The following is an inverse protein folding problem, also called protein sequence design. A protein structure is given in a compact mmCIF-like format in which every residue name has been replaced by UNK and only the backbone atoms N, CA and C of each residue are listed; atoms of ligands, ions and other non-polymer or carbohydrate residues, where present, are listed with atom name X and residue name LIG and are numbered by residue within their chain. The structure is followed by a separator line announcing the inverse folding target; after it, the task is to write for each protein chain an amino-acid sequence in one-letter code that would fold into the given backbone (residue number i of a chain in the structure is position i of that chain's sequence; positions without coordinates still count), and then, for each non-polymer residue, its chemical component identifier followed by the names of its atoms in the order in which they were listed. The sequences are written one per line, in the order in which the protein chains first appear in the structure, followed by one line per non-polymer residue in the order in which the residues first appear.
data_IF_033643362071
#
_entry.id   IF_033643362071
#
_cell.length_a   1.000
_cell.length_b   1.000
_cell.length_c   1.000
_cell.angle_alpha   90.00
_cell.angle_beta   90.00
_cell.angle_gamma   90.00
#
_symmetry.space_group_name_H-M   'P 1'
#
loop_
_entity.id
_entity.type
_entity.pdbx_description
1 polymer ?
#
# COMPACT_ATOMS: atom_id res chain seq x y z
N UNK A 1 39.47 14.43 -54.31
CA UNK A 1 38.52 14.22 -53.77
C UNK A 1 37.16 13.59 -53.95
N UNK A 2 36.73 12.39 -53.96
CA UNK A 2 35.58 12.05 -54.84
C UNK A 2 34.16 12.31 -54.30
N UNK A 3 33.43 13.17 -54.97
CA UNK A 3 32.35 13.37 -54.19
C UNK A 3 31.15 11.93 -54.48
N UNK A 4 31.39 10.87 -54.81
CA UNK A 4 30.86 9.40 -54.03
C UNK A 4 30.76 9.11 -52.91
N UNK A 5 32.15 9.60 -52.35
CA UNK A 5 32.21 9.21 -50.84
C UNK A 5 31.07 10.06 -49.91
N UNK A 6 30.93 11.74 -50.57
CA UNK A 6 30.72 12.60 -49.51
C UNK A 6 29.05 12.30 -49.60
N UNK A 7 28.25 11.55 -50.48
CA UNK A 7 27.22 11.32 -50.57
C UNK A 7 26.62 10.06 -49.93
N UNK A 8 27.77 9.03 -49.53
CA UNK A 8 27.70 7.87 -49.04
C UNK A 8 27.54 8.00 -47.39
N UNK A 9 28.97 9.13 -47.28
CA UNK A 9 29.27 9.77 -45.81
C UNK A 9 27.69 10.58 -45.00
N UNK A 10 27.36 11.34 -46.06
CA UNK A 10 25.73 12.47 -45.82
C UNK A 10 24.33 11.40 -45.77
N UNK A 11 24.49 9.65 -46.19
CA UNK A 11 23.69 8.95 -46.22
C UNK A 11 23.31 8.13 -44.79
N UNK A 12 25.04 8.01 -44.46
CA UNK A 12 24.88 7.34 -42.77
C UNK A 12 24.55 8.00 -41.63
N UNK A 13 25.10 9.45 -42.20
CA UNK A 13 24.71 10.69 -41.08
C UNK A 13 23.67 10.44 -40.96
N UNK A 14 22.21 11.05 -42.07
CA UNK A 14 21.12 10.57 -41.78
C UNK A 14 20.06 9.68 -41.44
N UNK A 15 20.50 8.63 -42.06
CA UNK A 15 20.03 7.38 -41.06
C UNK A 15 19.54 7.05 -39.88
N UNK A 16 21.04 7.82 -38.84
CA UNK A 16 21.14 7.88 -37.86
C UNK A 16 20.03 9.28 -36.99
N UNK A 17 19.11 9.88 -37.80
CA UNK A 17 18.21 11.07 -37.15
C UNK A 17 17.10 10.35 -37.94
N UNK A 18 16.29 9.45 -38.43
CA UNK A 18 15.26 9.23 -38.97
C UNK A 18 15.12 7.47 -38.12
N UNK A 19 15.31 7.25 -37.07
CA UNK A 19 14.87 6.38 -35.86
C UNK A 19 14.44 6.57 -34.74
N UNK A 20 14.28 8.26 -34.38
CA UNK A 20 14.67 8.13 -32.83
C UNK A 20 13.95 9.33 -32.43
N UNK A 21 12.43 9.56 -32.80
CA UNK A 21 12.17 10.48 -32.49
C UNK A 21 10.14 9.65 -31.00
N UNK A 22 9.39 9.55 -31.85
CA UNK A 22 8.32 8.81 -31.47
C UNK A 22 8.10 7.84 -30.64
N UNK A 23 9.01 6.96 -31.16
CA UNK A 23 8.88 5.58 -30.47
C UNK A 23 10.00 5.76 -28.70
N UNK A 24 11.17 6.30 -29.39
CA UNK A 24 11.94 6.61 -28.11
C UNK A 24 11.39 7.88 -27.39
N UNK A 25 10.38 8.93 -27.45
CA UNK A 25 9.60 9.35 -26.60
C UNK A 25 8.58 9.25 -25.78
N UNK A 26 7.81 8.01 -26.24
CA UNK A 26 6.48 6.95 -25.64
C UNK A 26 7.33 5.78 -25.04
N UNK A 27 8.63 5.41 -25.35
CA UNK A 27 8.92 4.81 -24.30
C UNK A 27 10.22 5.97 -23.19
N UNK A 28 10.97 6.69 -22.95
CA UNK A 28 11.06 7.00 -22.71
C UNK A 28 9.74 8.27 -21.30
N UNK A 29 8.51 8.56 -22.27
CA UNK A 29 7.29 9.05 -21.04
C UNK A 29 7.14 7.74 -20.56
N UNK A 30 6.92 6.30 -20.66
CA UNK A 30 6.80 5.47 -19.90
C UNK A 30 8.06 4.84 -19.08
N UNK A 31 9.02 5.51 -19.12
CA UNK A 31 10.11 4.88 -18.70
C UNK A 31 9.93 5.90 -17.17
N UNK A 32 9.95 7.38 -17.56
CA UNK A 32 9.51 8.50 -16.63
C UNK A 32 8.22 8.05 -15.34
N UNK A 33 7.72 7.82 -16.31
CA UNK A 33 5.98 7.17 -15.47
C UNK A 33 6.28 5.97 -14.69
N UNK A 34 6.89 4.90 -14.88
CA UNK A 34 7.66 3.74 -14.42
C UNK A 34 8.32 4.32 -13.01
N UNK A 35 9.47 5.18 -13.42
CA UNK A 35 10.56 5.56 -12.20
C UNK A 35 9.76 6.70 -11.11
N UNK A 36 8.60 7.10 -11.61
CA UNK A 36 7.63 8.57 -10.71
C UNK A 36 6.88 8.01 -9.82
N UNK A 37 6.02 6.74 -10.32
CA UNK A 37 4.34 6.52 -9.86
C UNK A 37 4.91 5.60 -8.75
N UNK A 38 5.90 4.93 -8.53
CA UNK A 38 6.31 4.48 -7.08
C UNK A 38 6.24 4.95 -5.70
N UNK A 39 7.15 6.83 -6.20
CA UNK A 39 7.69 7.68 -5.86
C UNK A 39 6.76 8.56 -5.45
N UNK A 40 5.29 8.40 -5.85
CA UNK A 40 4.11 9.80 -5.27
C UNK A 40 3.61 9.46 -4.37
N UNK A 41 3.48 7.87 -3.69
CA UNK A 41 2.52 7.58 -2.84
C UNK A 41 3.07 7.44 -1.08
N UNK A 42 3.75 8.31 -0.77
CA UNK A 42 4.79 7.97 0.61
C UNK A 42 5.30 9.23 1.11
N UNK A 43 4.51 10.60 1.25
CA UNK A 43 4.65 11.44 2.28
C UNK A 43 3.53 11.84 2.69
N UNK A 44 2.54 11.03 2.75
CA UNK A 44 1.57 11.33 3.78
C UNK A 44 1.44 10.37 4.73
N UNK A 45 1.67 10.68 6.00
CA UNK A 45 1.43 9.99 7.66
C UNK A 45 -0.17 9.76 7.74
N UNK A 46 -0.79 9.42 6.91
CA UNK A 46 -2.32 8.90 6.92
C UNK A 46 -2.35 7.86 8.30
N UNK A 47 -3.13 8.40 8.89
CA UNK A 47 -3.16 7.52 10.19
C UNK A 47 -4.54 6.26 10.31
N UNK A 48 -3.75 4.81 10.07
CA UNK A 48 -4.35 3.94 9.68
C UNK A 48 -4.97 3.52 11.07
N UNK A 49 -6.20 3.95 11.10
CA UNK A 49 -7.44 3.36 12.51
C UNK A 49 -7.55 2.19 12.39
N UNK A 50 -7.55 1.04 10.90
CA UNK A 50 -7.39 -0.41 11.02
C UNK A 50 -5.90 -0.78 11.78
N UNK A 51 -5.04 -0.47 11.01
CA UNK A 51 -3.69 -1.12 11.71
C UNK A 51 -3.71 -0.48 13.13
N UNK A 52 -4.24 0.67 13.94
CA UNK A 52 -4.33 0.99 15.26
C UNK A 52 -5.46 -0.44 16.03
N UNK A 53 -6.15 -0.70 15.58
CA UNK A 53 -6.91 -1.49 16.24
C UNK A 53 -6.52 -2.62 16.21
N UNK A 54 -5.92 -3.36 15.29
CA UNK A 54 -4.95 -4.62 14.99
C UNK A 54 -3.63 -4.64 16.17
N UNK A 55 -2.94 -3.35 16.04
CA UNK A 55 -1.65 -3.23 17.35
C UNK A 55 -2.46 -3.18 18.46
N UNK A 56 -3.45 -2.57 18.67
CA UNK A 56 -4.33 -2.26 19.80
C UNK A 56 -4.75 -3.85 20.57
N UNK A 57 -5.11 -4.43 19.63
CA UNK A 57 -5.84 -5.78 19.93
C UNK A 57 -4.20 -6.89 20.61
N UNK A 58 -3.16 -6.69 19.66
CA UNK A 58 -2.22 -7.80 19.79
C UNK A 58 -1.83 -7.43 21.40
N UNK A 59 -1.42 -5.98 21.56
CA UNK A 59 -0.88 -5.71 22.42
C UNK A 59 -1.29 -5.32 23.69
N UNK A 60 -2.37 -4.52 23.82
CA UNK A 60 -2.95 -3.76 24.97
C UNK A 60 -4.67 -4.40 25.36
N UNK A 61 -5.26 -5.14 24.13
CA UNK A 61 -6.63 -5.48 24.53
C UNK A 61 -6.32 -6.33 25.58
N UNK A 62 -5.57 -7.36 26.13
CA UNK A 62 -5.23 -7.81 26.93
C UNK A 62 -5.53 -7.09 28.69
N UNK A 63 -4.74 -5.81 28.95
CA UNK A 63 -4.96 -5.47 29.64
C UNK A 63 -5.97 -4.08 29.81
N UNK A 64 -6.31 -3.58 28.83
CA UNK A 64 -7.19 -2.63 28.71
C UNK A 64 -8.24 -2.56 27.96
N UNK A 65 -9.83 -2.02 27.95
CA UNK A 65 -10.33 -1.86 27.51
C UNK A 65 -10.81 -0.15 26.94
N UNK A 66 -11.58 0.27 26.22
CA UNK A 66 -11.84 1.41 25.28
C UNK A 66 -12.63 1.92 26.70
N UNK A 67 -13.91 1.49 27.29
CA UNK A 67 -14.68 2.21 27.65
C UNK A 67 -15.02 1.33 29.22
N UNK A 68 -14.37 0.92 29.46
CA UNK A 68 -14.41 -0.15 31.11
C UNK A 68 -12.74 0.21 31.75
N UNK A 69 -12.71 0.21 33.09
CA UNK A 69 -11.37 -0.05 34.08
C UNK A 69 -11.28 -1.64 33.70
N UNK A 70 -10.18 -2.28 33.53
CA UNK A 70 -9.81 -3.54 34.04
C UNK A 70 -8.45 -3.53 34.24
N UNK A 71 -7.16 -4.16 34.09
CA UNK A 71 -6.33 -3.86 34.98
C UNK A 71 -5.48 -3.19 34.43
N UNK A 72 -5.87 -1.91 33.52
CA UNK A 72 -5.26 -0.64 33.24
C UNK A 72 -6.67 0.11 32.99
N UNK A 73 -6.64 1.86 33.03
CA UNK A 73 -7.53 2.59 33.05
C UNK A 73 -8.25 2.52 31.23
N UNK A 74 -9.13 2.69 31.36
CA UNK A 74 -10.65 2.93 29.82
C UNK A 74 -9.78 4.23 29.16
N UNK A 75 -8.87 3.20 27.97
CA UNK A 75 -8.19 4.10 26.99
C UNK A 75 -9.13 5.15 25.72
N UNK A 76 -10.73 4.76 25.74
CA UNK A 76 -11.06 5.92 25.12
C UNK A 76 -11.11 7.39 25.52
N UNK A 77 -10.49 8.03 24.62
CA UNK A 77 -10.32 9.39 24.44
C UNK A 77 -8.93 10.23 25.14
N UNK A 78 -7.90 8.73 25.13
CA UNK A 78 -7.04 9.02 26.30
C UNK A 78 -5.93 10.13 26.42
N UNK A 79 -5.77 10.52 25.14
CA UNK A 79 -5.13 11.41 24.48
C UNK A 79 -5.72 13.21 25.04
N UNK A 80 -7.36 13.41 24.75
CA UNK A 80 -8.08 14.36 25.32
C UNK A 80 -7.99 14.44 26.48
N UNK A 81 -8.48 13.57 27.29
CA UNK A 81 -8.67 13.09 28.83
C UNK A 81 -7.32 13.59 29.37
N UNK A 82 -5.75 13.03 29.44
CA UNK A 82 -4.67 13.57 29.80
C UNK A 82 -4.07 15.23 29.27
N UNK A 83 -4.90 15.54 28.27
CA UNK A 83 -4.22 16.95 28.18
C UNK A 83 -5.43 17.65 28.75
N UNK A 84 -6.69 17.07 28.96
CA UNK A 84 -7.56 18.61 29.47
C UNK A 84 -7.36 18.33 31.28
N UNK A 85 -7.20 17.01 31.59
CA UNK A 85 -7.36 17.03 32.85
C UNK A 85 -5.98 16.90 33.66
N UNK A 86 -4.85 16.93 33.31
CA UNK A 86 -3.43 16.67 34.06
C UNK A 86 -2.58 17.42 32.84
N UNK A 87 -2.85 18.00 32.03
CA UNK A 87 -2.26 18.69 31.39
C UNK A 87 -0.84 17.96 30.54
N UNK A 88 -0.71 16.61 30.32
CA UNK A 88 -0.28 15.71 29.62
C UNK A 88 -0.32 15.38 28.18
N UNK A 89 1.02 15.96 27.40
CA UNK A 89 0.65 15.54 26.10
C UNK A 89 0.64 14.38 25.17
N UNK A 90 1.09 14.66 23.75
CA UNK A 90 0.82 13.47 23.35
C UNK A 90 2.16 12.41 23.01
N UNK A 91 3.78 13.39 23.94
CA UNK A 91 4.72 12.82 23.73
C UNK A 91 5.10 12.19 25.18
N UNK A 92 4.35 12.89 26.19
CA UNK A 92 4.66 11.63 27.46
C UNK A 92 3.76 10.46 27.43
N UNK A 93 2.51 10.25 26.45
CA UNK A 93 1.60 9.08 26.31
C UNK A 93 3.07 8.33 25.44
N UNK A 94 3.33 8.43 24.52
CA UNK A 94 4.89 8.01 23.74
C UNK A 94 5.78 7.59 24.48
N UNK A 95 6.55 7.99 25.46
CA UNK A 95 7.14 7.77 26.06
C UNK A 95 6.43 6.75 27.68
N UNK A 96 5.42 7.06 28.11
CA UNK A 96 4.94 5.81 28.75
C UNK A 96 4.43 4.76 27.87
N UNK A 97 3.98 4.53 26.89
CA UNK A 97 4.01 3.66 26.11
C UNK A 97 4.78 2.33 25.66
N UNK A 98 6.13 3.23 25.41
CA UNK A 98 7.54 2.60 25.10
C UNK A 98 8.38 1.90 26.31
N UNK A 99 8.01 2.86 27.49
CA UNK A 99 8.58 2.41 28.64
C UNK A 99 8.33 2.86 30.32
N UNK A 100 6.58 3.13 30.69
CA UNK A 100 6.15 3.04 31.98
C UNK A 100 6.88 2.54 33.27
N UNK A 101 8.05 2.03 33.32
CA UNK A 101 8.40 1.50 34.30
C UNK A 101 9.49 3.18 34.45
N UNK A 102 10.09 3.10 33.43
CA UNK A 102 11.06 4.77 33.70
C UNK A 102 10.73 5.65 34.07
N UNK A 103 9.29 6.18 33.18
CA UNK A 103 8.66 7.13 33.90
C UNK A 103 8.01 7.12 35.27
N UNK A 104 7.53 5.76 35.80
CA UNK A 104 7.33 5.75 37.48
C UNK A 104 8.90 6.06 38.19
N UNK A 105 10.06 5.55 37.43
CA UNK A 105 11.39 5.73 38.15
C UNK A 105 11.52 6.84 38.14
N UNK A 106 11.47 8.03 36.99
CA UNK A 106 11.56 9.35 37.54
C UNK A 106 11.11 10.47 38.66
N UNK A 107 10.05 9.71 38.93
CA UNK A 107 8.96 10.70 39.89
C UNK A 107 8.25 11.19 39.41
N UNK A 108 7.50 11.16 38.36
CA UNK A 108 6.95 12.18 37.92
C UNK A 108 5.39 11.25 38.81
N UNK A 109 4.38 12.84 38.79
CA UNK A 109 3.80 12.33 39.96
C UNK A 109 2.60 12.01 39.44
N UNK A 110 1.62 11.59 37.96
CA UNK A 110 0.81 11.51 37.28
C UNK A 110 1.09 10.04 37.36
N UNK A 111 2.36 9.72 36.65
CA UNK A 111 2.61 8.04 36.51
C UNK A 111 2.41 7.39 38.16
N UNK A 112 3.22 7.92 38.92
CA UNK A 112 3.54 7.29 40.32
C UNK A 112 1.84 7.38 40.74
N UNK A 113 1.02 8.37 40.54
CA UNK A 113 -0.09 8.14 41.17
C UNK A 113 -1.39 7.29 40.33
N UNK A 114 -1.16 6.95 39.37
CA UNK A 114 -1.86 5.70 38.28
C UNK A 114 -1.22 4.60 38.45
N UNK A 115 0.07 4.00 39.24
CA UNK A 115 0.62 2.83 39.37
C UNK A 115 -0.15 2.76 40.78
N UNK A 116 -0.08 3.66 41.59
CA UNK A 116 -0.83 3.45 42.97
C UNK A 116 -2.09 2.88 43.21
N UNK A 117 -2.97 3.22 42.08
CA UNK A 117 -4.15 3.22 41.54
C UNK A 117 -4.65 1.80 41.01
N UNK A 118 -3.46 1.46 40.25
CA UNK A 118 -3.89 -0.04 39.49
C UNK A 118 -2.87 -0.88 40.52
N UNK A 119 -2.79 -0.90 41.71
CA UNK A 119 -2.23 -1.70 42.65
C UNK A 119 -0.83 -2.16 42.20
N UNK A 120 -0.14 -1.51 41.80
CA UNK A 120 1.26 -1.27 41.03
C UNK A 120 1.41 -2.66 40.30
N UNK A 121 0.10 -2.88 39.32
CA UNK A 121 0.49 -3.54 38.29
C UNK A 121 1.51 -3.13 37.27
N UNK A 122 2.85 -3.43 36.81
CA UNK A 122 3.35 -2.99 36.02
C UNK A 122 2.96 -3.03 34.36
N UNK A 123 2.74 -2.25 33.68
CA UNK A 123 2.57 -2.51 32.46
C UNK A 123 3.86 -2.68 31.47
N UNK A 124 3.49 -3.61 30.97
CA UNK A 124 4.71 -4.39 30.18
C UNK A 124 5.47 -3.16 29.06
N UNK A 125 6.73 -3.07 28.59
CA UNK A 125 7.32 -1.63 27.86
C UNK A 125 7.36 -2.40 26.38
N UNK A 126 6.81 -1.38 25.25
CA UNK A 126 6.88 -1.53 24.02
C UNK A 126 7.94 -0.77 23.37
N UNK A 127 9.01 -1.02 23.39
CA UNK A 127 10.24 -0.13 22.56
C UNK A 127 10.26 -0.68 21.48
N UNK A 128 9.59 -1.25 21.06
CA UNK A 128 9.53 -1.67 19.40
C UNK A 128 8.68 -0.97 18.59
N UNK A 129 7.27 -0.33 19.67
CA UNK A 129 6.82 0.62 18.60
C UNK A 129 6.86 2.20 18.18
N UNK A 130 7.09 2.27 16.64
CA UNK A 130 7.54 3.21 16.33
C UNK A 130 5.97 4.79 16.55
N UNK A 131 6.63 5.77 16.29
CA UNK A 131 5.31 6.86 16.34
C UNK A 131 4.50 6.56 15.54
N UNK A 132 4.65 6.34 14.34
CA UNK A 132 3.50 5.98 13.74
C UNK A 132 2.36 4.81 14.37
N UNK A 133 3.12 3.51 14.45
CA UNK A 133 2.25 2.84 15.64
C UNK A 133 1.29 3.24 16.73
N UNK A 134 2.28 4.08 17.64
CA UNK A 134 1.60 4.59 19.00
C UNK A 134 0.37 5.54 18.17
N UNK A 135 0.75 6.61 17.07
CA UNK A 135 -0.11 7.03 16.62
C UNK A 135 -1.41 6.60 16.43
N UNK A 136 -1.56 6.00 15.27
CA UNK A 136 -2.26 4.77 14.88
C UNK A 136 -3.41 4.15 15.95
N UNK A 137 -2.63 3.71 16.82
CA UNK A 137 -3.24 3.37 18.08
C UNK A 137 -4.20 4.38 18.84
N UNK A 138 -3.42 5.29 19.31
CA UNK A 138 -4.06 6.38 19.49
C UNK A 138 -5.18 7.21 19.17
N UNK A 139 -5.40 6.94 17.78
CA UNK A 139 -6.34 7.59 16.74
C UNK A 139 -7.50 6.22 16.66
N UNK A 140 -6.94 5.04 17.09
CA UNK A 140 -8.30 4.20 17.18
C UNK A 140 -9.08 4.18 18.25
N UNK A 141 -8.01 4.90 19.53
CA UNK A 141 -8.76 4.98 21.13
C UNK A 141 -9.73 6.42 21.15
N UNK A 142 -9.13 7.25 19.81
CA UNK A 142 -10.02 8.50 19.66
C UNK A 142 -11.44 8.68 19.34
N UNK A 143 -11.73 7.29 18.16
CA UNK A 143 -13.13 7.03 17.81
C UNK A 143 -13.71 6.92 18.52
N UNK A 144 -15.28 7.20 18.27
CA UNK A 144 -16.83 7.41 19.05
C UNK A 144 -17.01 5.74 19.79
N UNK A 145 -17.79 6.33 20.59
CA UNK A 145 -18.22 4.74 21.10
C UNK A 145 -19.93 4.21 20.38
N UNK A 146 -19.68 3.42 19.11
CA UNK A 146 -20.89 2.92 18.37
C UNK A 146 -20.73 1.56 19.37
N UNK A 147 -22.26 1.86 19.70
CA UNK A 147 -23.40 0.96 20.62
C UNK A 147 -23.56 -0.57 19.62
N UNK A 148 -23.21 -1.10 19.93
CA UNK A 148 -23.17 -2.57 19.22
C UNK A 148 -24.36 -3.59 20.05
N UNK A 149 -25.08 -4.25 19.44
CA UNK A 149 -25.67 -5.51 19.85
C UNK A 149 -25.13 -6.39 19.97
N UNK A 150 -25.22 -7.39 20.66
CA UNK A 150 -24.15 -8.95 20.93
C UNK A 150 -23.64 -9.63 19.94
N UNK A 151 -22.97 -10.42 20.26
CA UNK A 151 -21.74 -10.71 19.43
C UNK A 151 -21.07 -12.36 19.50
N UNK A 152 -20.45 -12.56 18.65
CA UNK A 152 -20.16 -13.76 18.59
C UNK A 152 -18.28 -13.92 17.90
N UNK A 153 -17.46 -14.46 18.58
CA UNK A 153 -15.98 -14.18 18.35
C UNK A 153 -15.10 -15.22 17.03
N UNK A 154 -14.78 -15.23 16.46
CA UNK A 154 -14.37 -15.34 15.16
C UNK A 154 -12.69 -14.84 14.81
N UNK A 155 -11.46 -15.75 15.05
CA UNK A 155 -10.35 -14.98 14.39
C UNK A 155 -10.44 -14.53 13.23
N UNK A 156 -9.10 -13.98 12.59
CA UNK A 156 -8.94 -13.44 11.17
C UNK A 156 -7.64 -14.14 10.95
N UNK A 157 -8.22 -15.38 9.61
CA UNK A 157 -6.78 -15.80 8.96
C UNK A 157 -6.15 -14.68 8.63
N UNK A 158 -4.63 -14.88 8.71
CA UNK A 158 -3.44 -13.89 8.06
C UNK A 158 -3.51 -14.07 6.68
N UNK A 159 -3.49 -12.70 5.66
CA UNK A 159 -2.89 -13.11 4.33
C UNK A 159 -1.73 -13.32 4.84
N UNK A 160 -1.32 -14.03 3.41
CA UNK A 160 0.20 -14.80 2.84
C UNK A 160 1.50 -13.66 3.71
N UNK A 161 1.89 -14.10 4.55
CA UNK A 161 3.30 -13.66 4.76
C UNK A 161 4.24 -13.79 4.04
N UNK A 162 4.92 -12.83 3.39
CA UNK A 162 6.33 -13.02 2.85
C UNK A 162 7.51 -13.67 3.67
N UNK A 163 7.60 -14.93 3.65
CA UNK A 163 8.80 -15.49 4.52
C UNK A 163 10.21 -15.08 4.25
N UNK A 164 10.27 -14.24 3.31
CA UNK A 164 11.48 -13.79 2.49
C UNK A 164 11.80 -12.31 3.43
N UNK A 165 11.13 -11.69 4.37
CA UNK A 165 11.37 -10.64 4.98
C UNK A 165 10.99 -9.04 4.32
N UNK A 166 11.10 -9.13 3.11
CA UNK A 166 11.38 -8.20 1.97
C UNK A 166 10.01 -7.59 1.86
N UNK A 167 9.87 -6.08 2.27
CA UNK A 167 8.66 -5.50 2.11
C UNK A 167 7.79 -5.51 0.72
N UNK A 168 5.97 -5.17 0.97
CA UNK A 168 5.08 -5.13 0.19
C UNK A 168 6.02 -4.44 -1.35
N UNK A 169 6.47 -3.51 -1.10
CA UNK A 169 6.81 -2.13 -1.52
C UNK A 169 8.06 -2.90 -3.07
N UNK A 170 8.91 -3.52 -2.46
CA UNK A 170 10.09 -4.40 -2.89
C UNK A 170 9.87 -5.50 -3.84
N UNK A 171 8.60 -5.98 -3.47
CA UNK A 171 8.38 -7.52 -3.82
C UNK A 171 7.60 -6.50 -5.27
N UNK A 172 6.80 -5.79 -4.85
CA UNK A 172 6.19 -4.96 -6.21
C UNK A 172 7.21 -4.35 -6.95
N UNK A 173 8.43 -3.64 -6.29
CA UNK A 173 9.24 -3.14 -7.49
C UNK A 173 10.20 -4.13 -8.35
N UNK A 174 10.18 -5.52 -7.88
CA UNK A 174 11.03 -6.75 -8.26
C UNK A 174 9.83 -7.06 -9.72
N UNK A 175 8.71 -6.86 -8.91
CA UNK A 175 7.58 -7.35 -10.37
C UNK A 175 7.50 -6.38 -11.28
N UNK A 176 7.25 -4.91 -11.07
CA UNK A 176 7.49 -4.05 -12.16
C UNK A 176 8.81 -3.74 -12.79
N UNK A 177 10.05 -4.46 -12.28
CA UNK A 177 11.44 -4.26 -12.87
C UNK A 177 11.45 -5.24 -14.32
N UNK A 178 10.67 -6.83 -13.91
CA UNK A 178 10.64 -7.91 -14.39
C UNK A 178 9.71 -7.69 -16.07
N UNK A 179 8.25 -7.28 -15.50
CA UNK A 179 7.63 -6.56 -16.73
C UNK A 179 8.07 -5.62 -17.54
N UNK A 180 9.11 -4.41 -16.96
CA UNK A 180 9.62 -3.46 -18.01
C UNK A 180 10.66 -3.96 -18.78
N UNK A 181 11.52 -4.99 -18.27
CA UNK A 181 12.01 -5.37 -19.01
C UNK A 181 11.78 -6.47 -20.37
N UNK A 182 11.07 -7.11 -20.08
CA UNK A 182 9.77 -7.79 -20.86
C UNK A 182 8.98 -7.20 -22.22
N UNK A 183 8.74 -6.17 -21.61
CA UNK A 183 8.31 -5.06 -22.66
C UNK A 183 9.46 -4.56 -23.16
N UNK A 184 10.32 -3.84 -22.82
CA UNK A 184 11.35 -3.74 -23.80
C UNK A 184 12.02 -4.85 -24.48
N UNK A 185 12.11 -6.26 -24.42
CA UNK A 185 12.54 -7.18 -25.30
C UNK A 185 11.22 -7.56 -26.22
N UNK A 186 9.82 -7.40 -25.34
CA UNK A 186 8.76 -7.38 -26.74
C UNK A 186 9.09 -6.50 -27.65
N UNK A 187 9.34 -5.24 -27.16
CA UNK A 187 9.75 -3.73 -28.31
C UNK A 187 10.19 -3.80 -29.81
N UNK A 188 11.40 -4.41 -29.21
CA UNK A 188 12.74 -4.70 -29.95
C UNK A 188 12.18 -5.84 -30.80
N UNK A 189 11.79 -6.59 -30.14
CA UNK A 189 11.48 -7.86 -31.58
C UNK A 189 10.63 -7.78 -32.30
N UNK A 190 9.48 -7.22 -32.07
CA UNK A 190 8.54 -6.37 -32.81
C UNK A 190 9.11 -5.35 -33.73
N UNK A 191 10.00 -4.58 -33.35
CA UNK A 191 10.38 -3.54 -34.20
C UNK A 191 11.68 -4.15 -34.88
N UNK A 192 12.31 -5.04 -34.88
CA UNK A 192 13.04 -5.55 -35.77
C UNK A 192 12.77 -6.89 -36.94
N UNK A 193 11.51 -7.08 -36.64
CA UNK A 193 10.75 -8.45 -37.23
C UNK A 193 9.73 -6.81 -38.47
N UNK A 194 8.96 -5.74 -38.34
CA UNK A 194 9.01 -5.36 -38.83
C UNK A 194 10.01 -4.39 -40.21
N UNK A 195 11.31 -4.44 -39.24
CA UNK A 195 12.06 -3.67 -40.45
C UNK A 195 12.70 -4.74 -40.88
N UNK A 196 12.86 -6.07 -40.53
CA UNK A 196 12.93 -7.09 -41.45
C UNK A 196 12.00 -7.28 -42.61
N UNK A 197 10.49 -6.96 -42.83
CA UNK A 197 9.24 -7.29 -42.95
C UNK A 197 9.62 -5.91 -44.12
N UNK A 198 9.83 -4.83 -44.12
CA UNK A 198 10.36 -3.65 -44.43
C UNK A 198 11.61 -4.58 -45.96
N UNK A 199 12.85 -4.71 -45.58
CA UNK A 199 13.73 -5.01 -46.60
C UNK A 199 13.17 -6.16 -47.34
N UNK A 200 12.30 -7.11 -46.72
CA UNK A 200 11.93 -8.46 -48.01
C UNK A 200 11.26 -7.95 -48.79
N UNK A 201 10.49 -6.85 -49.19
CA UNK A 201 9.21 -6.02 -49.59
C UNK A 201 7.83 -6.85 -49.45
N UNK A 202 7.54 -7.87 -48.03
CA UNK A 202 6.96 -8.44 -47.62
C UNK A 202 5.45 -7.03 -47.43
N UNK A 203 4.77 -6.94 -48.56
CA UNK A 203 3.39 -5.58 -47.70
C UNK A 203 2.94 -6.01 -46.58
N UNK A 204 3.19 -5.77 -45.47
CA UNK A 204 2.41 -5.51 -44.36
C UNK A 204 1.51 -5.09 -44.23
N UNK A 205 0.23 -6.39 -44.45
CA UNK A 205 -0.90 -6.29 -44.46
C UNK A 205 -1.52 -4.91 -44.33
N UNK A 206 -2.08 -4.21 -44.91
CA UNK A 206 -3.05 -2.98 -44.30
C UNK A 206 -3.78 -3.30 -43.86
N UNK A 207 -4.14 -2.48 -42.25
CA UNK A 207 -4.95 -2.64 -41.47
C UNK A 207 -6.25 -2.31 -41.98
N UNK A 208 -6.86 -3.69 -42.17
CA UNK A 208 -8.46 -3.14 -42.29
C UNK A 208 -9.25 -2.37 -40.82
N UNK A 209 -10.20 -1.77 -41.37
CA UNK A 209 -10.79 -0.68 -39.91
C UNK A 209 -10.97 -1.89 -38.59
N UNK A 210 -9.89 -1.94 -37.98
CA UNK A 210 -10.26 -2.45 -36.50
C UNK A 210 -11.52 -2.52 -35.88
N UNK A 211 -12.25 -3.66 -36.13
CA UNK A 211 -13.86 -3.58 -35.13
C UNK A 211 -13.55 -2.54 -34.13
N UNK A 212 -14.47 -1.56 -33.82
CA UNK A 212 -14.19 -0.83 -32.59
C UNK A 212 -14.03 -1.51 -31.63
N UNK A 213 -13.86 -0.93 -30.29
CA UNK A 213 -12.97 -1.99 -29.06
C UNK A 213 -14.10 -2.75 -28.58
N UNK A 214 -15.28 -1.72 -28.05
CA UNK A 214 -16.53 -2.58 -27.91
C UNK A 214 -17.66 -3.67 -28.53
N UNK A 215 -17.29 -3.49 -29.69
CA UNK A 215 -17.78 -4.76 -30.68
C UNK A 215 -16.62 -5.98 -30.74
N UNK A 216 -15.13 -5.68 -30.54
CA UNK A 216 -14.55 -6.72 -30.47
C UNK A 216 -14.28 -7.29 -28.89
N UNK A 217 -14.83 -7.01 -28.17
CA UNK A 217 -14.97 -7.33 -26.70
C UNK A 217 -16.38 -7.87 -26.83
N UNK A 218 -17.54 -7.77 -27.12
CA UNK A 218 -18.68 -8.38 -27.15
C UNK A 218 -18.42 -9.51 -27.98
N UNK A 219 -18.01 -9.39 -28.81
CA UNK A 219 -17.66 -10.69 -29.83
C UNK A 219 -16.57 -12.00 -29.39
N UNK A 220 -16.15 -11.77 -28.55
CA UNK A 220 -15.38 -12.78 -27.63
C UNK A 220 -15.74 -12.97 -26.74
N UNK A 221 -16.62 -14.24 -26.52
CA UNK A 221 -16.98 -14.75 -25.43
C UNK A 221 -15.61 -15.10 -24.37
N UNK A 222 -14.76 -15.47 -24.73
CA UNK A 222 -13.82 -15.57 -23.24
C UNK A 222 -13.77 -14.01 -22.34
N UNK A 223 -13.14 -12.77 -22.90
CA UNK A 223 -13.14 -11.59 -22.54
C UNK A 223 -14.27 -11.32 -22.10
N UNK A 224 -15.57 -11.43 -22.43
CA UNK A 224 -17.03 -11.15 -21.90
C UNK A 224 -17.35 -12.49 -20.30
N UNK A 225 -16.62 -13.36 -20.30
CA UNK A 225 -16.73 -14.38 -18.94
C UNK A 225 -16.19 -14.31 -18.52
N UNK A 226 -14.62 -14.25 -18.70
CA UNK A 226 -13.09 -13.27 -17.35
C UNK A 226 -13.80 -12.03 -17.34
N UNK A 227 -13.87 -10.89 -17.84
CA UNK A 227 -14.98 -9.65 -16.89
C UNK A 227 -16.46 -10.02 -16.18
N UNK A 228 -17.28 -10.85 -16.50
CA UNK A 228 -18.06 -11.10 -15.68
C UNK A 228 -17.92 -12.14 -14.32
N UNK A 229 -16.52 -13.08 -14.44
CA UNK A 229 -16.41 -13.86 -12.96
C UNK A 229 -15.54 -12.59 -12.66
N UNK A 230 -14.50 -11.33 -12.99
CA UNK A 230 -13.88 -10.34 -12.53
C UNK A 230 -14.90 -9.63 -11.37
N UNK A 231 -16.16 -9.31 -12.40
CA UNK A 231 -17.20 -8.30 -11.79
C UNK A 231 -18.21 -8.91 -10.19
N UNK A 232 -18.51 -10.30 -10.79
CA UNK A 232 -18.55 -11.19 -9.48
C UNK A 232 -17.84 -11.48 -8.20
N UNK A 233 -16.60 -11.46 -8.40
CA UNK A 233 -15.51 -11.63 -7.50
C UNK A 233 -15.53 -10.26 -6.77
N UNK A 234 -15.14 -8.83 -7.92
CA UNK A 234 -14.95 -8.03 -6.48
C UNK A 234 -16.95 -7.76 -6.01
N UNK A 235 -17.51 -7.90 -6.76
CA UNK A 235 -19.46 -7.82 -5.59
C UNK A 235 -18.95 -8.65 -4.48
N UNK A 236 -18.70 -9.98 -4.91
CA UNK A 236 -18.73 -11.11 -3.87
C UNK A 236 -17.83 -10.50 -2.56
N UNK A 237 -16.33 -10.05 -2.66
CA UNK A 237 -15.72 -9.24 -2.10
C UNK A 237 -16.13 -7.86 -1.16
N UNK A 238 -16.79 -6.99 -1.79
CA UNK A 238 -17.69 -6.24 -1.38
C UNK A 238 -18.80 -6.57 -0.48
N UNK A 239 -19.42 -7.47 -0.87
CA UNK A 239 -20.55 -7.98 0.26
C UNK A 239 -19.69 -8.97 1.17
N UNK A 240 -18.49 -9.76 1.07
CA UNK A 240 -17.91 -9.94 2.03
C UNK A 240 -17.54 -8.94 3.43
N UNK A 241 -17.08 -7.97 2.63
CA UNK A 241 -15.97 -7.36 3.60
C UNK A 241 -17.40 -6.15 4.32
N UNK A 242 -18.57 -5.82 3.19
CA UNK A 242 -19.99 -5.78 4.16
C UNK A 242 -20.34 -6.27 4.95
N UNK A 243 -20.42 -7.89 4.89
CA UNK A 243 -20.92 -8.97 5.82
C UNK A 243 -19.96 -9.22 7.31
N UNK A 244 -18.29 -8.91 7.02
CA UNK A 244 -17.69 -9.16 8.13
C UNK A 244 -17.60 -7.59 8.78
N UNK A 245 -18.35 -6.65 8.67
CA UNK A 245 -18.96 -4.97 9.44
C UNK A 245 -19.99 -5.60 10.40
N UNK A 246 -20.87 -7.27 9.82
CA UNK A 246 -21.64 -7.13 10.79
C UNK A 246 -21.59 -8.38 11.80
N UNK A 247 -20.56 -8.62 12.34
CA UNK A 247 -19.72 -9.04 13.38
C UNK A 247 -19.56 -10.11 13.75
N UNK A 248 -18.26 -10.86 14.22
CA UNK A 248 -17.61 -11.57 14.55
C UNK A 248 -16.76 -11.56 15.86
N UNK A 249 -17.21 -10.21 16.78
CA UNK A 249 -16.50 -10.18 17.76
C UNK A 249 -17.47 -10.77 18.43
N UNK A 250 -16.88 -11.13 20.17
CA UNK A 250 -17.45 -11.46 21.15
C UNK A 250 -17.41 -10.24 22.18
#
# INVERSE_FOLDING_TARGET
MDLRNKKQFLRFFNFRNNLTSSNFFLVHLLFTYFLIFPFTNSFAQDVDITAGKSLFNTNCAACHKLDKKMTGPALRHVENRLLNDEGLDKQWLYTWIRNSSAVIKSGDSYANKIYAEYNRSAMTAYPQLSDVDIENILAYTAQEKIIPVANVSVSTASAPSNNLGLSNEVILGIFSLLFFLLAIGLLLVSNTLRNFARLNDVKLIEKEKSKPIWKAFIDNQFLMLCSAILLLLVSAYGFYGWTMQLGTNQ
#
